data_IF_409882960725
#
_entry.id   IF_409882960725
#
_cell.length_a   1.000
_cell.length_b   1.000
_cell.length_c   1.000
_cell.angle_alpha   90.00
_cell.angle_beta   90.00
_cell.angle_gamma   90.00
#
_symmetry.space_group_name_H-M   'P 1'
#
loop_
_entity.id
_entity.type
_entity.pdbx_description
1 polymer ?
#
# COMPACT_ATOMS: atom_id res chain seq x y z
N UNK A 1 -16.23 -1.22 -79.71
CA UNK A 1 -16.61 -2.51 -79.24
C UNK A 1 -15.47 -3.38 -79.21
N UNK A 2 -15.07 -3.03 -77.94
CA UNK A 2 -14.75 -3.96 -76.71
C UNK A 2 -13.19 -5.09 -76.75
N UNK A 3 -12.23 -5.02 -75.83
CA UNK A 3 -12.22 -5.33 -74.52
C UNK A 3 -10.80 -5.22 -74.32
N UNK A 4 -11.27 -4.23 -72.74
CA UNK A 4 -10.95 -4.94 -71.08
C UNK A 4 -9.65 -5.60 -71.15
N UNK A 5 -8.85 -4.36 -70.28
CA UNK A 5 -7.85 -4.97 -69.34
C UNK A 5 -8.89 -5.94 -68.11
N UNK A 6 -7.62 -7.06 -68.22
CA UNK A 6 -8.11 -7.91 -66.93
C UNK A 6 -7.33 -7.49 -65.56
N UNK A 7 -7.86 -6.75 -64.23
CA UNK A 7 -7.89 -6.61 -63.28
C UNK A 7 -6.94 -7.35 -62.43
N UNK A 8 -5.69 -6.57 -62.16
CA UNK A 8 -5.07 -7.59 -61.50
C UNK A 8 -5.57 -7.85 -59.94
N UNK A 9 -5.92 -9.28 -60.06
CA UNK A 9 -6.50 -9.43 -58.78
C UNK A 9 -5.34 -9.79 -57.81
N UNK A 10 -5.37 -8.93 -56.44
CA UNK A 10 -4.55 -8.87 -55.31
C UNK A 10 -5.23 -10.33 -55.01
N UNK A 11 -4.90 -11.41 -54.67
CA UNK A 11 -5.14 -12.39 -54.28
C UNK A 11 -4.89 -12.31 -52.68
N UNK A 12 -6.09 -11.91 -51.56
CA UNK A 12 -5.53 -12.27 -50.15
C UNK A 12 -4.64 -13.12 -49.63
N UNK A 13 -3.98 -12.88 -49.04
CA UNK A 13 -2.51 -13.86 -48.60
C UNK A 13 -3.03 -14.19 -47.24
N UNK A 14 -3.47 -15.89 -47.26
CA UNK A 14 -3.81 -16.67 -46.31
C UNK A 14 -2.75 -16.56 -45.19
N UNK A 15 -3.09 -15.57 -44.62
CA UNK A 15 -2.37 -14.87 -42.88
C UNK A 15 -2.47 -16.45 -42.06
N UNK A 16 -0.99 -16.71 -42.13
CA UNK A 16 -1.05 -18.37 -41.08
C UNK A 16 -1.70 -18.17 -39.61
N UNK A 17 -2.17 -18.84 -39.11
CA UNK A 17 -3.24 -18.98 -37.96
C UNK A 17 -1.96 -18.99 -37.07
N UNK A 18 -0.80 -19.21 -37.16
CA UNK A 18 0.54 -19.13 -36.38
C UNK A 18 0.70 -17.59 -35.52
N UNK A 19 0.73 -16.80 -36.32
CA UNK A 19 1.07 -15.10 -35.73
C UNK A 19 0.37 -14.98 -34.96
N UNK A 20 -0.80 -15.20 -35.03
CA UNK A 20 -1.80 -14.31 -33.75
C UNK A 20 -1.83 -15.47 -32.52
N UNK A 21 -1.46 -16.43 -32.52
CA UNK A 21 -1.03 -17.32 -31.19
C UNK A 21 0.42 -17.13 -30.25
N UNK A 22 1.89 -16.75 -31.52
CA UNK A 22 2.67 -16.25 -31.04
C UNK A 22 2.37 -15.04 -30.36
N UNK A 23 2.14 -14.34 -30.84
CA UNK A 23 1.38 -12.63 -29.81
C UNK A 23 0.65 -12.69 -28.78
N UNK A 24 -0.17 -13.79 -29.06
CA UNK A 24 -1.07 -14.19 -27.62
C UNK A 24 0.01 -14.72 -26.68
N UNK A 25 0.52 -15.65 -26.92
CA UNK A 25 1.71 -16.55 -26.21
C UNK A 25 2.67 -15.19 -25.83
N UNK A 26 3.25 -14.33 -26.65
CA UNK A 26 4.24 -13.37 -25.95
C UNK A 26 3.34 -12.29 -25.08
N UNK A 27 2.48 -12.23 -25.19
CA UNK A 27 1.69 -11.02 -24.23
C UNK A 27 1.66 -11.85 -22.90
N UNK A 28 1.26 -12.98 -22.67
CA UNK A 28 0.98 -13.78 -21.27
C UNK A 28 2.12 -13.74 -20.74
N UNK A 29 3.37 -14.31 -21.70
CA UNK A 29 4.71 -14.20 -20.76
C UNK A 29 5.02 -12.81 -20.21
N UNK A 30 4.98 -12.30 -21.35
CA UNK A 30 5.38 -10.51 -20.64
C UNK A 30 4.57 -10.17 -19.12
N UNK A 31 3.30 -10.40 -19.44
CA UNK A 31 2.61 -10.84 -18.30
C UNK A 31 2.48 -11.28 -17.28
N UNK A 32 3.51 -12.55 -17.32
CA UNK A 32 3.84 -13.26 -16.34
C UNK A 32 5.10 -13.20 -14.99
N UNK A 33 6.31 -12.23 -16.74
CA UNK A 33 7.26 -11.71 -15.79
C UNK A 33 6.98 -10.90 -15.18
N UNK A 34 5.57 -9.40 -15.55
CA UNK A 34 5.67 -8.29 -14.64
C UNK A 34 5.25 -8.97 -13.54
N UNK A 35 4.34 -9.80 -13.52
CA UNK A 35 3.45 -10.11 -12.03
C UNK A 35 4.86 -10.86 -10.85
N UNK A 36 5.47 -11.63 -11.12
CA UNK A 36 6.33 -12.38 -10.88
C UNK A 36 7.75 -11.43 -10.44
N UNK A 37 8.32 -10.22 -11.29
CA UNK A 37 9.27 -8.92 -10.99
C UNK A 37 8.38 -8.56 -9.94
N UNK A 38 6.99 -7.94 -10.09
CA UNK A 38 6.68 -7.10 -8.64
C UNK A 38 6.45 -7.42 -7.88
N UNK A 39 6.29 -8.89 -7.71
CA UNK A 39 6.00 -9.81 -6.22
C UNK A 39 6.85 -10.06 -5.73
N UNK A 40 8.29 -9.92 -6.48
CA UNK A 40 9.75 -9.94 -5.72
C UNK A 40 10.38 -8.82 -5.20
N UNK A 41 9.99 -8.05 -6.38
CA UNK A 41 10.73 -6.36 -6.19
C UNK A 41 10.02 -5.31 -5.35
N UNK A 42 8.56 -5.34 -4.91
CA UNK A 42 7.92 -4.98 -4.65
C UNK A 42 6.93 -5.03 -3.71
N UNK A 43 7.15 -6.12 -2.21
CA UNK A 43 6.71 -7.42 -1.65
C UNK A 43 6.03 -6.20 -0.46
N UNK A 44 6.08 -4.91 -0.44
CA UNK A 44 5.49 -3.71 0.40
C UNK A 44 4.36 -2.95 0.10
N UNK A 45 4.16 -3.33 -1.02
CA UNK A 45 2.85 -3.10 -1.91
C UNK A 45 1.96 -4.44 -1.79
N UNK A 46 2.66 -5.58 -1.82
CA UNK A 46 1.31 -6.37 -1.78
C UNK A 46 0.92 -7.04 -0.53
N UNK A 47 1.92 -6.46 0.38
CA UNK A 47 1.18 -6.92 1.94
C UNK A 47 0.30 -6.02 2.24
N UNK A 48 -0.31 -5.31 1.65
CA UNK A 48 -1.54 -4.28 1.98
C UNK A 48 -3.10 -5.01 2.36
N UNK A 49 -3.22 -5.33 3.42
CA UNK A 49 -4.69 -5.47 3.58
C UNK A 49 -5.90 -4.71 4.40
N UNK A 50 -5.76 -3.32 4.46
CA UNK A 50 -6.62 -2.63 4.61
C UNK A 50 -8.12 -2.61 4.23
N UNK A 51 -8.48 -3.45 3.01
CA UNK A 51 -10.01 -3.69 2.59
C UNK A 51 -10.47 -4.83 3.62
N UNK A 52 -9.54 -5.47 4.45
CA UNK A 52 -9.97 -6.63 5.18
C UNK A 52 -10.35 -6.42 6.99
N UNK A 53 -9.88 -4.60 6.65
CA UNK A 53 -10.40 -4.31 8.08
C UNK A 53 -11.84 -3.72 7.96
N UNK A 54 -12.67 -4.60 9.13
CA UNK A 54 -14.41 -3.65 9.13
C UNK A 54 -14.51 -2.59 9.79
N UNK A 55 -15.70 -2.10 10.13
CA UNK A 55 -15.93 -0.51 10.11
C UNK A 55 -15.74 -0.49 11.97
N UNK A 56 -15.35 0.80 12.35
CA UNK A 56 -15.46 0.95 13.34
C UNK A 56 -16.55 1.40 14.36
N UNK A 57 -17.81 0.96 14.07
CA UNK A 57 -18.71 0.90 14.48
C UNK A 57 -19.58 -0.31 14.45
N UNK A 58 -19.03 -1.69 14.11
CA UNK A 58 -19.38 -3.27 14.41
C UNK A 58 -18.21 -3.24 15.72
N UNK A 59 -19.54 -4.22 16.35
CA UNK A 59 -18.53 -4.99 17.41
C UNK A 59 -18.09 -6.05 16.91
N UNK A 60 -16.83 -6.93 17.22
CA UNK A 60 -15.60 -5.84 17.20
C UNK A 60 -15.34 -4.79 16.28
N UNK A 61 -14.92 -3.99 17.10
CA UNK A 61 -14.44 -2.55 15.96
C UNK A 61 -13.42 -2.32 15.15
N UNK A 62 -13.48 -2.61 13.97
CA UNK A 62 -12.13 -2.81 13.37
C UNK A 62 -11.92 -4.32 12.95
N UNK A 63 -13.03 -5.37 12.84
CA UNK A 63 -12.55 -6.83 12.81
C UNK A 63 -11.91 -7.43 11.64
N UNK A 64 -11.11 -8.14 12.06
CA UNK A 64 -10.86 -9.04 10.62
C UNK A 64 -11.65 -9.10 9.50
N UNK A 65 -11.87 -8.97 8.46
CA UNK A 65 -13.11 -9.41 8.04
C UNK A 65 -12.18 -10.59 6.37
N UNK A 66 -11.14 -10.69 6.87
CA UNK A 66 -10.73 -11.76 5.99
C UNK A 66 -10.10 -13.24 6.83
N UNK A 67 -10.18 -14.22 6.25
CA UNK A 67 -9.78 -15.96 6.25
C UNK A 67 -8.15 -15.97 6.60
N UNK A 68 -7.50 -15.08 7.16
CA UNK A 68 -5.99 -14.78 7.59
C UNK A 68 -5.86 -13.95 8.70
N UNK A 69 -4.50 -14.04 8.86
CA UNK A 69 -3.97 -13.01 10.28
C UNK A 69 -3.36 -11.88 9.53
N UNK A 70 -3.90 -10.52 10.19
CA UNK A 70 -3.89 -9.16 9.88
C UNK A 70 -2.87 -8.76 10.84
N UNK A 71 -1.91 -8.16 10.60
CA UNK A 71 -1.29 -7.14 11.76
C UNK A 71 -1.74 -5.82 11.16
N UNK A 72 -2.50 -5.24 12.19
CA UNK A 72 -3.11 -4.06 12.28
C UNK A 72 -2.48 -3.07 12.83
N UNK A 73 -2.51 -1.94 12.47
CA UNK A 73 -1.51 -0.89 12.70
C UNK A 73 -2.94 0.41 13.11
N UNK A 74 -3.20 1.18 14.17
CA UNK A 74 -4.01 2.07 14.34
C UNK A 74 -3.37 3.21 15.06
N UNK A 75 -3.30 4.49 14.42
CA UNK A 75 -2.61 5.82 14.96
C UNK A 75 -3.39 6.93 15.41
N UNK A 76 -3.90 7.47 16.66
CA UNK A 76 -4.73 7.83 17.20
C UNK A 76 -3.95 9.36 16.93
N UNK A 77 -4.16 10.72 16.48
CA UNK A 77 -3.69 11.60 16.64
C UNK A 77 -4.53 12.77 17.59
N UNK A 78 -3.81 13.07 18.59
CA UNK A 78 -4.43 13.90 19.52
C UNK A 78 -4.38 15.66 19.16
N UNK A 79 -5.59 16.30 19.63
CA UNK A 79 -5.55 17.81 19.64
C UNK A 79 -4.95 18.59 20.92
N UNK A 80 -4.44 17.34 21.50
CA UNK A 80 -3.40 18.20 23.11
C UNK A 80 -2.25 18.37 22.62
N UNK A 81 -1.67 17.76 21.40
CA UNK A 81 -0.29 17.31 20.99
C UNK A 81 0.52 16.36 20.63
N UNK A 82 1.24 16.31 19.50
CA UNK A 82 2.19 15.06 19.27
C UNK A 82 2.82 14.20 20.23
N UNK A 83 2.99 15.32 21.76
CA UNK A 83 3.26 14.12 23.08
C UNK A 83 2.26 13.22 23.81
N UNK A 84 0.87 13.12 22.74
CA UNK A 84 -0.67 12.26 23.17
C UNK A 84 -0.80 11.59 22.16
N UNK A 85 0.29 11.65 21.06
CA UNK A 85 0.01 10.82 19.84
C UNK A 85 -0.02 9.31 20.01
N UNK A 86 -0.71 8.61 20.02
CA UNK A 86 -0.64 6.94 19.90
C UNK A 86 -0.67 6.12 18.71
N UNK A 87 0.26 5.62 18.59
CA UNK A 87 0.27 4.28 17.88
C UNK A 87 0.35 2.98 18.19
N UNK A 88 -0.88 1.80 17.99
CA UNK A 88 -0.39 0.52 18.46
C UNK A 88 -0.75 -0.36 17.16
N UNK A 89 0.13 -1.58 17.33
CA UNK A 89 0.28 -2.61 16.18
C UNK A 89 -0.14 -3.94 17.36
N UNK A 90 -1.25 -4.07 16.57
CA UNK A 90 -1.96 -5.51 16.88
C UNK A 90 -2.21 -6.17 16.12
N UNK A 91 -1.99 -7.79 16.26
CA UNK A 91 -2.30 -8.61 15.42
C UNK A 91 -4.03 -9.01 15.88
N UNK A 92 -4.56 -9.28 14.54
CA UNK A 92 -5.99 -9.63 14.55
C UNK A 92 -6.11 -11.00 13.80
N UNK A 93 -6.41 -12.18 14.77
CA UNK A 93 -7.34 -12.93 13.69
C UNK A 93 -8.59 -13.25 13.22
N UNK A 94 -8.65 -14.24 11.83
CA UNK A 94 -9.68 -13.92 11.16
C UNK A 94 -11.95 -13.77 12.39
N UNK A 95 -11.87 -12.95 12.17
CA UNK A 95 -13.02 -11.98 13.03
C UNK A 95 -12.96 -11.55 14.69
N UNK A 96 -11.32 -11.09 14.87
CA UNK A 96 -11.20 -10.60 15.93
C UNK A 96 -10.92 -9.27 15.42
N UNK A 97 -11.17 -7.91 16.66
CA UNK A 97 -11.37 -6.66 16.32
C UNK A 97 -10.53 -6.40 17.68
N UNK A 98 -10.34 -4.67 17.58
CA UNK A 98 -9.57 -3.53 18.18
C UNK A 98 -10.16 -3.77 19.82
N UNK A 99 -9.94 -4.27 20.81
CA UNK A 99 -10.31 -4.23 22.29
C UNK A 99 -9.60 -3.13 22.92
N UNK A 100 -8.66 -2.40 22.58
CA UNK A 100 -7.89 -1.52 23.53
C UNK A 100 -8.11 0.08 22.89
N UNK A 101 -9.09 0.26 21.85
CA UNK A 101 -9.34 0.83 21.01
C UNK A 101 -10.08 1.96 22.06
N UNK A 102 -11.37 1.76 22.64
CA UNK A 102 -11.85 2.67 23.68
C UNK A 102 -10.80 3.39 24.78
N UNK A 103 -9.80 2.91 25.34
CA UNK A 103 -9.49 2.94 26.57
C UNK A 103 -8.68 4.22 25.82
N UNK A 104 -7.69 3.74 24.96
CA UNK A 104 -6.31 4.86 23.94
C UNK A 104 -7.51 5.93 24.39
N UNK A 105 -8.83 5.97 23.45
CA UNK A 105 -9.00 7.16 22.84
C UNK A 105 -9.47 8.04 24.05
N UNK A 106 -9.87 7.61 25.21
CA UNK A 106 -10.16 8.17 26.32
C UNK A 106 -9.15 8.83 27.16
N UNK A 107 -7.97 8.18 26.75
CA UNK A 107 -6.46 8.44 26.79
C UNK A 107 -5.58 10.02 26.11
N UNK A 108 -6.21 9.87 25.13
CA UNK A 108 -6.03 10.87 24.01
C UNK A 108 -6.29 12.34 24.05
N UNK A 109 -7.37 12.72 25.02
CA UNK A 109 -7.26 14.04 25.06
C UNK A 109 -8.02 15.07 24.32
N UNK A 110 -8.74 13.83 23.61
CA UNK A 110 -9.66 14.31 22.18
C UNK A 110 -9.04 14.04 20.79
N UNK A 111 -9.88 13.45 19.95
CA UNK A 111 -9.19 13.08 18.58
C UNK A 111 -8.96 13.95 17.24
N UNK A 112 -8.08 14.03 16.66
CA UNK A 112 -7.91 15.13 15.94
C UNK A 112 -7.86 14.13 14.82
N UNK A 113 -7.43 13.05 14.18
CA UNK A 113 -7.23 12.56 13.46
C UNK A 113 -7.22 10.85 13.41
N UNK A 114 -7.50 9.90 13.02
CA UNK A 114 -7.03 8.82 12.94
C UNK A 114 -6.42 7.97 11.46
N UNK A 115 -4.46 7.39 11.84
CA UNK A 115 -4.67 6.56 10.44
C UNK A 115 -4.19 5.26 10.92
N UNK A 116 -5.33 4.17 9.74
CA UNK A 116 -5.42 2.86 9.87
C UNK A 116 -4.07 2.26 8.79
N UNK A 117 -3.86 1.17 8.97
CA UNK A 117 -3.02 0.27 8.17
C UNK A 117 -2.74 -0.80 8.81
N UNK A 118 -3.33 -1.85 7.89
CA UNK A 118 -3.26 -3.63 8.02
C UNK A 118 -2.77 -4.08 6.71
N UNK A 119 -1.45 -4.94 7.54
CA UNK A 119 -0.67 -5.81 6.31
C UNK A 119 -1.28 -7.53 6.77
N UNK A 120 -0.93 -8.03 5.61
CA UNK A 120 -1.27 -9.52 5.73
C UNK A 120 0.10 -9.92 5.94
N UNK A 121 -0.11 -11.27 7.00
CA UNK A 121 1.06 -11.79 7.56
C UNK A 121 1.87 -12.48 6.86
N UNK A 122 3.09 -12.31 6.78
CA UNK A 122 3.71 -12.02 7.64
C UNK A 122 4.65 -10.61 7.62
N UNK A 123 3.69 -9.51 6.67
CA UNK A 123 4.29 -7.79 7.00
C UNK A 123 3.37 -7.44 7.82
N UNK A 124 4.36 -6.55 8.77
CA UNK A 124 3.77 -5.67 9.66
C UNK A 124 3.79 -4.14 9.08
N UNK A 125 2.67 -3.28 9.23
CA UNK A 125 2.61 -2.01 9.42
C UNK A 125 4.33 -1.08 9.43
N UNK A 126 4.94 -0.35 8.68
CA UNK A 126 6.32 0.07 8.83
C UNK A 126 6.31 1.38 8.26
N UNK A 127 7.75 1.76 7.88
CA UNK A 127 7.86 2.85 6.56
C UNK A 127 8.67 2.11 5.47
N UNK A 128 8.70 2.57 4.21
CA UNK A 128 9.85 2.48 3.37
C UNK A 128 10.06 4.00 2.71
N UNK A 129 11.20 3.87 2.16
CA UNK A 129 11.72 5.12 1.20
C UNK A 129 11.56 4.72 -0.24
N UNK A 130 10.73 5.62 -0.53
CA UNK A 130 10.42 5.52 -1.94
C UNK A 130 11.37 6.12 -2.76
N UNK A 131 11.82 5.16 -3.58
CA UNK A 131 13.34 5.24 -4.38
C UNK A 131 13.13 6.68 -5.20
N UNK A 132 11.95 7.23 -5.92
CA UNK A 132 12.14 8.30 -6.40
C UNK A 132 12.23 9.73 -5.52
N UNK A 133 11.48 9.52 -4.95
CA UNK A 133 11.94 10.80 -3.75
C UNK A 133 12.47 10.67 -2.56
N UNK A 134 12.80 9.99 -2.25
CA UNK A 134 14.13 9.63 -0.96
C UNK A 134 12.90 9.81 0.16
N UNK A 135 11.73 10.03 -0.21
CA UNK A 135 10.41 10.11 0.92
C UNK A 135 9.77 9.24 1.72
N UNK A 136 10.05 8.75 3.38
CA UNK A 136 9.27 7.45 3.94
C UNK A 136 7.93 7.80 4.02
N UNK A 137 7.30 6.64 3.57
CA UNK A 137 6.02 6.44 3.09
C UNK A 137 5.19 5.42 4.16
N UNK A 138 4.39 5.55 4.36
CA UNK A 138 3.79 4.45 5.56
C UNK A 138 3.24 3.10 4.36
N UNK A 139 3.60 1.70 4.92
CA UNK A 139 3.18 1.04 4.24
C UNK A 139 3.28 -0.65 4.53
N UNK A 140 3.58 -1.71 4.35
CA UNK A 140 3.69 -3.13 4.93
C UNK A 140 5.06 -3.47 4.60
N UNK A 141 5.68 -4.30 5.41
CA UNK A 141 7.66 -4.48 5.72
C UNK A 141 7.62 -5.59 6.35
N UNK A 142 9.02 -6.16 5.82
CA UNK A 142 9.23 -7.37 6.79
C UNK A 142 9.44 -7.05 8.07
N UNK A 143 9.36 -8.08 9.04
CA UNK A 143 9.20 -8.04 10.51
C UNK A 143 10.73 -7.87 10.83
N UNK A 144 11.73 -7.70 10.09
CA UNK A 144 13.24 -7.33 10.33
C UNK A 144 13.71 -6.25 10.00
N UNK A 145 12.85 -5.23 9.33
CA UNK A 145 13.11 -4.15 8.05
C UNK A 145 13.31 -3.45 9.86
N UNK A 146 14.37 -2.32 9.69
CA UNK A 146 14.27 -1.41 10.62
C UNK A 146 13.46 -0.15 11.11
N UNK A 147 12.45 -0.27 9.92
CA UNK A 147 11.27 0.64 10.02
C UNK A 147 10.50 -0.18 9.75
N UNK A 148 10.41 -1.32 10.76
CA UNK A 148 8.65 -2.07 10.95
C UNK A 148 8.48 -1.44 12.61
N UNK A 149 7.04 -1.53 12.37
CA UNK A 149 6.16 -1.04 14.02
C UNK A 149 5.47 0.34 14.14
N UNK A 150 5.17 0.41 15.29
CA UNK A 150 4.28 1.22 15.62
C UNK A 150 5.34 2.95 14.92
N UNK A 151 4.74 3.90 14.19
CA UNK A 151 5.29 5.07 13.30
C UNK A 151 3.97 6.10 13.71
N UNK A 152 4.60 6.80 14.07
CA UNK A 152 3.68 8.37 13.89
C UNK A 152 4.16 8.80 12.87
N UNK A 153 3.51 8.42 11.83
CA UNK A 153 3.51 9.74 10.73
C UNK A 153 3.02 10.94 10.95
N UNK A 154 3.10 11.99 11.43
CA UNK A 154 3.04 13.61 11.70
C UNK A 154 4.03 13.76 10.70
N UNK A 155 3.20 14.95 9.65
CA UNK A 155 3.84 15.31 8.79
C UNK A 155 4.32 16.40 9.52
N UNK A 156 5.45 16.19 9.65
CA UNK A 156 6.12 17.27 10.56
C UNK A 156 6.73 18.01 9.24
N UNK A 157 5.64 19.88 9.68
CA UNK A 157 6.49 20.30 9.06
C UNK A 157 7.75 20.63 9.49
N UNK A 158 8.53 20.78 8.35
CA UNK A 158 10.08 20.50 8.81
C UNK A 158 10.10 21.34 9.34
N UNK A 159 11.13 20.92 10.20
CA UNK A 159 12.01 21.79 11.45
C UNK A 159 12.45 22.94 10.46
N UNK A 160 12.02 24.17 10.68
CA UNK A 160 12.86 25.56 10.10
C UNK A 160 14.15 25.37 10.53
N UNK A 161 14.98 25.48 9.35
CA UNK A 161 16.68 25.24 9.73
C UNK A 161 16.83 26.76 10.33
N UNK A 162 17.57 25.83 11.91
CA UNK A 162 18.06 26.84 13.09
C UNK A 162 18.49 27.78 12.46
N UNK A 163 17.99 29.19 11.81
CA UNK A 163 18.97 30.35 11.62
C UNK A 163 19.72 30.61 12.18
N UNK A 164 20.59 30.36 13.36
CA UNK A 164 21.85 31.01 14.48
C UNK A 164 21.95 31.89 12.74
N UNK A 165 21.32 33.07 13.07
CA UNK A 165 21.96 34.97 12.44
C UNK A 165 23.32 35.20 13.68
N UNK A 166 24.65 34.65 13.52
CA UNK A 166 25.21 35.40 14.39
C UNK A 166 24.58 36.98 14.70
N UNK A 167 24.35 37.45 16.06
CA UNK A 167 24.90 39.01 16.06
C UNK A 167 25.89 39.17 16.40
N UNK A 168 26.34 39.91 14.89
CA UNK A 168 27.40 41.21 15.06
C UNK A 168 26.73 42.31 14.30
N UNK A 169 26.85 42.89 15.90
CA UNK A 169 26.61 44.35 15.90
C UNK A 169 27.52 45.50 16.66
#
# INVERSE_FOLDING_TARGET
MEQATPERGTKPGSKSPGGCLFAIGAFIALGAIGFVSTALFEPERQGKANECIGPSDASPAYANSCDHTVNFQYCLYSNAGADKDLCRDVSLEPGEGVTSLQTDLAQLGGLFRISLMACEAPFVPGQYEYWNTKRMTPGCVKPGDPFAGPHISRQQSTPAPDTDLPDDF
#
